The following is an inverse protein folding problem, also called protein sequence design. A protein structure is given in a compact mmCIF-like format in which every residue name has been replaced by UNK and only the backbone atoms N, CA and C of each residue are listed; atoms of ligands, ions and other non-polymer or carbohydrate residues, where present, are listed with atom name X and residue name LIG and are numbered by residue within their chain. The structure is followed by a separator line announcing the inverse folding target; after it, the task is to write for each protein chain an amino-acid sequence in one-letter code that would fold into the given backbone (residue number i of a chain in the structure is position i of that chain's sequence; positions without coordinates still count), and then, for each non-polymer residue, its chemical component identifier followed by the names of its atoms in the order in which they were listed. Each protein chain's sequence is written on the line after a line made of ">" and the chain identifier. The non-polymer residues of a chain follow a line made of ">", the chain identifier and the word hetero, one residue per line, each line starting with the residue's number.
data_IF_140493543123
#
_entry.id   IF_140493543123
#
_cell.length_a   1.000
_cell.length_b   1.000
_cell.length_c   1.000
_cell.angle_alpha   90.00
_cell.angle_beta   90.00
_cell.angle_gamma   90.00
#
_symmetry.space_group_name_H-M   'P 1'
#
loop_
_entity.id
_entity.type
_entity.pdbx_description
1 polymer ?
#
# COMPACT_ATOMS: atom_id res chain seq x y z
N UNK A 1 -19.94 6.31 21.20
CA UNK A 1 -19.21 7.13 19.74
C UNK A 1 -18.34 5.97 19.29
N UNK A 2 -18.30 5.05 18.21
CA UNK A 2 -17.43 4.06 17.68
C UNK A 2 -16.68 4.46 16.20
N UNK A 3 -15.71 5.25 16.51
CA UNK A 3 -15.14 5.67 14.90
C UNK A 3 -14.44 4.59 14.38
N UNK A 4 -14.57 4.72 13.10
CA UNK A 4 -13.52 3.86 12.47
C UNK A 4 -12.02 4.33 12.70
N UNK A 5 -10.48 3.54 12.17
CA UNK A 5 -9.73 4.09 12.06
C UNK A 5 -8.95 3.42 10.33
N UNK A 6 -8.48 4.46 9.96
CA UNK A 6 -7.45 3.97 8.44
C UNK A 6 -6.66 4.52 8.86
N UNK A 7 -5.34 3.67 8.27
CA UNK A 7 -4.10 3.99 8.35
C UNK A 7 -3.31 4.22 7.07
N UNK A 8 -2.89 4.99 6.24
CA UNK A 8 -1.96 5.06 4.99
C UNK A 8 -0.72 5.63 5.27
N UNK A 9 -0.28 4.83 4.59
CA UNK A 9 1.59 5.05 4.49
C UNK A 9 2.34 5.60 3.16
N UNK A 10 2.49 6.92 2.93
CA UNK A 10 2.59 6.74 1.32
C UNK A 10 4.44 7.18 1.41
N UNK A 11 5.00 6.96 0.23
CA UNK A 11 6.26 7.09 -0.17
C UNK A 11 6.44 7.77 -1.65
N UNK A 12 7.08 8.40 -1.97
CA UNK A 12 7.72 9.29 -3.48
C UNK A 12 8.88 8.63 -3.48
N UNK A 13 8.92 8.22 -4.62
CA UNK A 13 10.16 7.59 -5.18
C UNK A 13 10.55 8.18 -6.76
N UNK A 14 11.78 8.59 -6.77
CA UNK A 14 12.32 8.47 -8.05
C UNK A 14 12.96 7.51 -8.46
N UNK A 15 12.58 7.18 -10.03
CA UNK A 15 13.28 5.52 -10.49
C UNK A 15 13.68 5.82 -11.65
N UNK A 16 14.19 4.91 -12.57
CA UNK A 16 14.53 5.31 -13.63
C UNK A 16 13.92 4.68 -14.96
N UNK A 17 12.67 4.13 -14.52
CA UNK A 17 11.31 4.11 -15.59
C UNK A 17 10.35 3.07 -14.11
N UNK A 18 9.01 3.80 -14.02
CA UNK A 18 7.56 2.28 -13.17
C UNK A 18 6.90 2.13 -14.64
N UNK A 19 6.04 1.04 -14.38
CA UNK A 19 5.07 0.39 -15.37
C UNK A 19 3.59 1.38 -15.41
N UNK A 20 3.48 2.24 -14.66
CA UNK A 20 2.18 3.16 -14.64
C UNK A 20 1.80 4.17 -15.56
N UNK A 21 0.67 4.17 -16.04
CA UNK A 21 0.65 5.54 -17.21
C UNK A 21 0.83 6.53 -16.44
N UNK A 22 1.22 7.24 -16.68
CA UNK A 22 1.39 9.13 -16.07
C UNK A 22 -0.10 10.00 -15.70
N UNK A 23 -0.93 9.52 -16.79
CA UNK A 23 -2.28 10.46 -16.84
C UNK A 23 -3.33 9.49 -16.08
N UNK A 24 -3.15 8.16 -15.65
CA UNK A 24 -3.99 8.01 -14.24
C UNK A 24 -3.12 7.47 -13.01
N UNK A 25 -3.97 7.59 -12.16
CA UNK A 25 -3.91 6.61 -11.36
C UNK A 25 -4.34 5.58 -11.06
N UNK A 26 -3.83 4.47 -10.28
CA UNK A 26 -4.39 3.12 -10.31
C UNK A 26 -4.49 2.69 -8.80
N UNK A 27 -5.35 2.38 -8.64
CA UNK A 27 -5.79 1.68 -7.38
C UNK A 27 -5.98 0.01 -7.50
N UNK A 28 -4.94 -0.83 -6.56
CA UNK A 28 -4.74 -2.08 -6.68
C UNK A 28 -4.33 -2.75 -5.28
N UNK A 29 -4.99 -3.69 -5.22
CA UNK A 29 -4.53 -5.36 -4.66
C UNK A 29 -3.62 -5.51 -4.51
N UNK A 30 -2.05 -5.49 -4.30
CA UNK A 30 -0.65 -6.01 -4.64
C UNK A 30 -0.38 -7.07 -3.77
N UNK A 31 -1.21 -8.08 -2.93
CA UNK A 31 -1.04 -8.63 -1.98
C UNK A 31 -0.58 -9.65 -2.72
N UNK A 32 -0.82 -10.06 -3.82
CA UNK A 32 -1.23 -11.49 -3.95
C UNK A 32 0.53 -11.89 -5.62
N UNK A 33 0.40 -10.45 -6.23
CA UNK A 33 1.67 -10.37 -7.60
C UNK A 33 2.94 -10.48 -6.59
N UNK A 34 3.27 -9.77 -5.16
CA UNK A 34 4.72 -9.25 -5.22
C UNK A 34 5.24 -9.84 -4.03
N UNK A 35 4.21 -10.67 -3.10
CA UNK A 35 5.26 -11.31 -2.15
C UNK A 35 5.97 -12.45 -2.40
N UNK A 36 6.29 -12.99 -3.84
CA UNK A 36 6.90 -14.48 -3.86
C UNK A 36 6.99 -15.48 -2.60
N UNK A 37 7.59 -16.09 -2.35
CA UNK A 37 7.43 -17.17 -1.30
C UNK A 37 7.60 -17.26 0.30
N UNK A 38 7.45 -15.66 0.27
CA UNK A 38 7.29 -15.20 1.82
C UNK A 38 6.35 -15.30 2.80
N UNK A 39 5.97 -16.75 3.38
CA UNK A 39 4.91 -17.12 4.03
C UNK A 39 4.39 -16.54 5.10
N UNK A 40 5.38 -15.77 5.60
CA UNK A 40 5.17 -15.14 6.69
C UNK A 40 4.73 -13.87 6.43
N UNK A 41 4.87 -13.14 5.37
CA UNK A 41 4.09 -11.71 4.57
C UNK A 41 3.00 -11.97 4.31
N UNK A 42 2.44 -13.26 3.72
CA UNK A 42 1.61 -13.36 3.10
C UNK A 42 0.62 -13.50 4.46
N UNK A 43 0.95 -14.32 5.62
CA UNK A 43 0.08 -14.98 6.34
C UNK A 43 -0.22 -13.70 7.63
N UNK A 44 0.25 -12.52 7.28
CA UNK A 44 0.31 -11.54 7.99
C UNK A 44 -0.39 -10.66 6.65
N UNK A 45 -0.41 -10.17 5.56
CA UNK A 45 -1.57 -9.59 4.42
C UNK A 45 -2.68 -10.14 4.33
N UNK A 46 -3.03 -11.50 4.82
CA UNK A 46 -4.33 -12.15 4.51
C UNK A 46 -5.08 -11.63 5.92
N UNK A 47 -4.08 -11.38 7.10
CA UNK A 47 -5.75 -10.30 8.33
C UNK A 47 -5.58 -8.93 7.73
N UNK A 48 -4.97 -8.45 6.64
CA UNK A 48 -5.50 -7.00 6.79
C UNK A 48 -5.52 -6.59 5.35
N UNK A 49 -6.61 -6.24 5.15
CA UNK A 49 -7.20 -5.81 3.58
C UNK A 49 -6.22 -4.21 3.49
N UNK A 50 -4.96 -4.50 2.96
CA UNK A 50 -4.29 -3.25 2.74
C UNK A 50 -4.27 -2.90 0.84
N UNK A 51 -4.40 -1.49 0.62
CA UNK A 51 -4.86 -1.53 -0.51
C UNK A 51 -3.68 -0.59 -0.94
N UNK A 52 -3.07 -0.43 -2.27
CA UNK A 52 -2.00 0.25 -2.61
C UNK A 52 -2.56 1.09 -4.14
N UNK A 53 -2.49 2.68 -3.57
CA UNK A 53 -2.07 2.80 -4.95
C UNK A 53 -0.63 3.85 -5.43
N UNK A 54 -0.86 4.05 -6.52
CA UNK A 54 0.34 4.41 -7.79
C UNK A 54 0.06 5.36 -8.28
N UNK A 55 0.66 6.87 -7.96
CA UNK A 55 0.19 7.90 -8.52
C UNK A 55 1.28 8.31 -9.34
N UNK A 56 1.66 8.32 -10.72
CA UNK A 56 2.89 8.79 -10.75
C UNK A 56 2.71 10.44 -11.48
N UNK A 57 3.73 10.95 -11.68
CA UNK A 57 3.78 12.22 -12.07
C UNK A 57 4.46 12.67 -13.32
N UNK A 58 5.85 11.57 -13.94
CA UNK A 58 6.37 11.47 -14.61
C UNK A 58 7.00 10.09 -14.62
N UNK A 59 7.79 9.68 -16.10
CA UNK A 59 7.81 8.38 -16.23
C UNK A 59 8.94 7.56 -14.97
N UNK A 60 9.85 9.00 -14.04
CA UNK A 60 10.87 8.89 -13.55
C UNK A 60 10.07 8.98 -11.99
N UNK A 61 8.88 9.69 -12.12
CA UNK A 61 8.63 9.97 -10.28
C UNK A 61 7.69 9.40 -10.32
N UNK A 62 7.03 8.49 -9.05
CA UNK A 62 5.97 8.22 -8.46
C UNK A 62 6.01 8.50 -7.17
N UNK A 63 4.37 8.12 -6.52
CA UNK A 63 3.90 8.21 -5.49
C UNK A 63 3.19 7.06 -4.78
N UNK A 64 3.65 6.49 -3.83
CA UNK A 64 3.19 4.91 -3.86
C UNK A 64 2.41 4.78 -2.16
N UNK A 65 0.97 4.55 -2.22
CA UNK A 65 0.63 4.69 -0.78
C UNK A 65 0.15 3.08 -1.05
N UNK A 66 0.57 2.72 0.48
CA UNK A 66 -0.37 1.36 1.39
C UNK A 66 -1.38 2.38 2.44
N UNK A 67 -2.80 1.76 2.02
CA UNK A 67 -3.77 1.78 2.59
C UNK A 67 -4.68 0.98 3.15
N UNK A 68 -4.29 0.67 4.41
CA UNK A 68 -5.27 -0.36 5.36
C UNK A 68 -6.95 0.11 4.78
N UNK A 69 -7.55 -0.95 5.26
CA UNK A 69 -9.31 -0.80 5.09
C UNK A 69 -9.40 -0.29 6.80
N UNK A 70 -10.61 0.57 6.82
CA UNK A 70 -11.72 0.86 8.17
C UNK A 70 -11.23 -0.31 9.24
N UNK A 71 -10.58 -0.17 10.22
CA UNK A 71 -10.47 -1.09 11.40
C UNK A 71 -11.11 -0.53 12.99
N UNK A 72 -11.61 -1.85 13.37
CA UNK A 72 -12.57 -1.30 14.65
C UNK A 72 -11.81 -2.45 15.78
N UNK A 73 -11.87 -2.17 16.70
CA UNK A 73 -10.67 -0.89 16.85
C UNK A 73 -9.85 -0.19 16.11
N UNK A 74 -9.29 0.84 16.03
CA UNK A 74 -8.13 0.77 15.11
C UNK A 74 -6.87 0.33 14.90
N UNK A 75 -6.20 0.28 14.15
CA UNK A 75 -4.13 -0.60 13.88
C UNK A 75 -3.88 0.68 14.58
N UNK A 76 -2.29 0.18 15.04
CA UNK A 76 -1.77 0.84 15.44
C UNK A 76 -0.55 1.14 14.22
N UNK A 77 0.33 2.56 14.42
CA UNK A 77 0.82 3.16 13.80
C UNK A 77 2.29 2.57 13.63
N UNK A 78 2.87 1.46 14.08
CA UNK A 78 4.19 0.47 14.49
C UNK A 78 3.96 -0.16 13.21
N UNK A 79 2.84 -0.56 12.65
CA UNK A 79 2.85 -1.97 12.46
C UNK A 79 2.94 -1.85 10.89
N UNK A 80 2.97 -1.07 9.90
CA UNK A 80 3.34 -0.28 8.54
C UNK A 80 4.50 -0.26 8.42
N UNK A 81 5.33 0.53 9.28
CA UNK A 81 6.70 0.88 9.45
C UNK A 81 7.51 0.01 9.54
N UNK A 82 7.55 -1.42 10.04
CA UNK A 82 8.40 -2.97 9.54
C UNK A 82 8.24 -3.70 8.46
N UNK A 83 7.94 -2.90 7.65
CA UNK A 83 7.37 -3.99 6.55
C UNK A 83 8.38 -4.11 5.40
#
# INVERSE_FOLDING_TARGET
>A
YNPGYQVAEGVLAEVEEHPFDVKKGDFMDWRDSRLKNNVELKERNSRILILNYAMPFSSNRIFLEETSLVARPGWGMEDPQER
#
